data_IF_424514950436
#
_entry.id   IF_424514950436
#
_cell.length_a   1.000
_cell.length_b   1.000
_cell.length_c   1.000
_cell.angle_alpha   90.00
_cell.angle_beta   90.00
_cell.angle_gamma   90.00
#
_symmetry.space_group_name_H-M   'P 1'
#
loop_
_entity.id
_entity.type
_entity.pdbx_description
1 polymer ?
#
# COMPACT_ATOMS: atom_id res chain seq x y z
N UNK A 1 81.38 30.73 -34.47
CA UNK A 1 81.42 30.70 -33.00
C UNK A 1 79.97 30.09 -33.20
N UNK A 2 79.71 29.44 -32.19
CA UNK A 2 77.90 28.90 -31.84
C UNK A 2 77.89 27.74 -32.67
N UNK A 3 78.29 26.06 -31.87
CA UNK A 3 77.14 25.51 -31.51
C UNK A 3 76.04 24.98 -30.92
N UNK A 4 75.43 24.47 -30.99
CA UNK A 4 74.64 23.39 -29.93
C UNK A 4 73.06 22.65 -31.18
N UNK A 5 73.11 21.56 -30.33
CA UNK A 5 72.59 20.25 -30.53
C UNK A 5 70.64 20.47 -30.16
N UNK A 6 69.79 20.33 -30.49
CA UNK A 6 69.15 19.91 -29.67
C UNK A 6 68.24 18.26 -30.02
N UNK A 7 68.54 17.32 -29.49
CA UNK A 7 67.59 16.01 -29.63
C UNK A 7 66.41 16.65 -28.56
N UNK A 8 64.75 15.82 -29.17
CA UNK A 8 63.64 16.17 -27.50
C UNK A 8 63.37 14.30 -28.31
N UNK A 9 62.98 13.66 -27.23
CA UNK A 9 62.47 12.01 -27.14
C UNK A 9 60.97 12.37 -26.62
N UNK A 10 60.25 11.72 -27.26
CA UNK A 10 59.03 10.73 -25.94
C UNK A 10 57.68 11.54 -25.81
N UNK A 11 56.54 11.11 -26.26
CA UNK A 11 55.42 11.75 -25.53
C UNK A 11 54.25 10.92 -25.84
N UNK A 12 54.38 9.46 -25.26
CA UNK A 12 53.14 8.45 -25.14
C UNK A 12 51.97 9.39 -24.61
N UNK A 13 51.28 9.71 -24.68
CA UNK A 13 50.07 9.68 -23.93
C UNK A 13 49.25 8.71 -23.49
N UNK A 14 49.72 7.72 -22.54
CA UNK A 14 48.76 6.85 -21.66
C UNK A 14 47.69 7.51 -21.02
N UNK A 15 46.64 7.47 -22.08
CA UNK A 15 44.86 7.75 -21.71
C UNK A 15 44.58 6.15 -20.77
N UNK A 16 45.12 6.64 -19.57
CA UNK A 16 43.78 5.70 -18.51
C UNK A 16 42.94 5.87 -18.44
N UNK A 17 42.08 5.14 -19.31
CA UNK A 17 40.56 5.00 -19.16
C UNK A 17 40.69 4.00 -17.60
N UNK A 18 40.07 4.94 -16.46
CA UNK A 18 40.05 4.58 -15.48
C UNK A 18 38.23 4.15 -16.07
N UNK A 19 38.22 2.70 -15.67
CA UNK A 19 37.10 1.81 -15.45
C UNK A 19 36.53 2.42 -14.50
N UNK A 20 35.53 3.06 -13.53
CA UNK A 20 34.63 3.45 -12.78
C UNK A 20 34.23 1.89 -12.36
N UNK A 21 34.50 1.17 -11.60
CA UNK A 21 33.67 0.05 -11.09
C UNK A 21 32.50 0.60 -10.40
N UNK A 22 31.47 0.36 -10.64
CA UNK A 22 30.07 0.87 -10.56
C UNK A 22 29.89 0.75 -9.01
N UNK A 23 29.88 0.87 -8.06
CA UNK A 23 29.32 0.70 -7.39
C UNK A 23 27.78 0.49 -6.73
N UNK A 24 27.18 -0.87 -7.06
CA UNK A 24 25.82 -0.85 -7.11
C UNK A 24 24.82 -0.42 -6.15
N UNK A 25 25.32 -0.21 -4.92
CA UNK A 25 25.02 0.87 -3.58
C UNK A 25 24.71 2.12 -4.36
N UNK A 26 25.83 2.60 -5.03
CA UNK A 26 25.53 3.97 -5.67
C UNK A 26 24.77 4.53 -6.73
N UNK A 27 24.53 3.09 -7.66
CA UNK A 27 23.31 3.08 -8.79
C UNK A 27 22.04 3.19 -8.48
N UNK A 28 22.12 2.63 -6.61
CA UNK A 28 20.56 2.20 -5.75
C UNK A 28 20.23 4.22 -5.55
N UNK A 29 21.22 4.22 -4.85
CA UNK A 29 21.01 5.81 -4.76
C UNK A 29 20.37 6.61 -5.58
N UNK A 30 21.18 6.49 -6.53
CA UNK A 30 21.04 7.40 -8.07
C UNK A 30 19.29 7.01 -8.53
N UNK A 31 18.78 5.95 -8.67
CA UNK A 31 17.76 5.78 -9.06
C UNK A 31 16.76 6.09 -8.04
N UNK A 32 16.88 5.99 -6.69
CA UNK A 32 15.91 6.75 -5.80
C UNK A 32 15.83 8.41 -6.28
N UNK A 33 16.35 9.03 -6.32
CA UNK A 33 16.33 10.65 -6.29
C UNK A 33 15.56 10.84 -8.06
N UNK A 34 15.32 9.98 -8.28
CA UNK A 34 14.47 10.50 -9.72
C UNK A 34 12.87 10.12 -9.80
N UNK A 35 12.65 9.45 -8.95
CA UNK A 35 11.43 8.92 -8.43
C UNK A 35 10.56 9.75 -8.33
N UNK A 36 8.62 10.00 -8.70
CA UNK A 36 7.63 10.66 -8.05
C UNK A 36 7.59 10.12 -6.76
N UNK A 37 7.08 11.46 -6.17
CA UNK A 37 6.55 10.73 -5.06
C UNK A 37 5.40 9.58 -4.70
N UNK A 38 4.69 9.43 -5.58
CA UNK A 38 4.29 8.00 -6.07
C UNK A 38 5.09 6.80 -5.96
N UNK A 39 6.35 7.25 -7.09
CA UNK A 39 7.05 6.10 -6.97
C UNK A 39 7.90 5.91 -5.67
N UNK A 40 8.30 6.40 -5.15
CA UNK A 40 8.80 6.36 -3.76
C UNK A 40 8.12 5.38 -2.82
N UNK A 41 6.54 5.66 -2.64
CA UNK A 41 5.66 4.93 -1.58
C UNK A 41 4.81 3.91 -2.55
N UNK A 42 3.46 3.37 -2.35
CA UNK A 42 2.75 2.65 -2.75
C UNK A 42 1.61 2.92 -2.65
N UNK A 43 0.34 4.13 -3.30
CA UNK A 43 -0.60 4.98 -2.74
C UNK A 43 -1.94 4.26 -3.40
N UNK A 44 -1.70 2.98 -3.79
CA UNK A 44 -3.11 2.37 -4.19
C UNK A 44 -3.02 0.93 -4.28
N UNK A 45 -3.85 0.04 -4.58
CA UNK A 45 -3.70 -1.46 -5.22
C UNK A 45 -2.99 -1.58 -6.29
N UNK A 46 -2.21 -2.52 -6.44
CA UNK A 46 -1.14 -2.82 -7.27
C UNK A 46 0.14 -1.67 -7.84
N UNK A 47 -0.12 -0.50 -6.72
CA UNK A 47 0.77 0.50 -6.49
C UNK A 47 0.82 1.92 -7.29
N UNK A 48 1.94 2.98 -7.55
CA UNK A 48 1.74 3.81 -8.65
C UNK A 48 1.68 4.01 -9.66
N UNK A 49 1.54 2.90 -10.08
CA UNK A 49 1.21 2.59 -12.04
C UNK A 49 0.17 1.38 -12.30
N UNK A 50 -0.17 0.50 -11.03
CA UNK A 50 -1.40 -0.25 -10.73
C UNK A 50 -0.78 -1.55 -11.62
N UNK A 51 0.08 -1.55 -11.65
CA UNK A 51 0.51 -2.93 -12.20
C UNK A 51 1.61 -4.21 -11.36
N UNK A 52 1.56 -3.39 -10.14
CA UNK A 52 2.09 -4.62 -8.81
C UNK A 52 3.79 -4.62 -8.86
N UNK A 53 4.37 -3.56 -9.81
CA UNK A 53 5.93 -3.71 -9.75
C UNK A 53 6.29 -2.45 -9.57
N UNK A 54 7.43 -2.53 -8.46
CA UNK A 54 7.99 -1.35 -7.87
C UNK A 54 9.62 -1.05 -8.66
N UNK A 55 9.61 -0.32 -9.53
CA UNK A 55 10.54 0.09 -10.27
C UNK A 55 12.24 0.13 -10.07
N UNK A 56 12.07 0.27 -8.42
CA UNK A 56 13.55 0.40 -7.83
C UNK A 56 13.59 -0.07 -6.03
N UNK A 57 12.42 -0.54 -5.67
CA UNK A 57 12.65 -1.29 -4.45
C UNK A 57 13.96 -2.86 -4.58
N UNK A 58 14.51 -2.76 -3.47
CA UNK A 58 15.18 -3.44 -3.58
C UNK A 58 15.30 -4.42 -1.95
N UNK A 59 14.16 -5.80 -2.24
CA UNK A 59 14.02 -6.08 -1.36
C UNK A 59 14.40 -7.35 -0.70
N UNK A 60 14.55 -7.70 0.37
CA UNK A 60 15.34 -8.93 1.02
C UNK A 60 14.76 -10.00 0.03
N UNK A 61 16.05 -11.14 -0.23
CA UNK A 61 15.37 -12.35 -0.95
C UNK A 61 15.66 -13.69 -0.33
N UNK A 62 15.98 -13.52 0.94
CA UNK A 62 15.00 -14.32 1.68
C UNK A 62 14.27 -13.25 3.12
N UNK A 63 13.17 -14.43 3.72
CA UNK A 63 12.60 -13.77 4.74
C UNK A 63 12.05 -14.97 5.69
N UNK A 64 12.09 -14.85 7.08
CA UNK A 64 10.94 -15.94 7.73
C UNK A 64 10.02 -15.22 8.72
N UNK A 65 9.73 -15.99 9.88
CA UNK A 65 9.12 -15.31 11.07
C UNK A 65 10.27 -14.28 11.99
N UNK A 66 11.15 -14.67 11.49
CA UNK A 66 12.40 -14.39 12.38
C UNK A 66 13.45 -13.25 11.67
N UNK A 67 13.80 -13.85 10.36
CA UNK A 67 14.78 -13.24 9.39
C UNK A 67 14.09 -12.21 8.56
N UNK A 68 14.93 -10.76 8.44
CA UNK A 68 14.49 -9.62 7.58
C UNK A 68 13.12 -9.52 7.48
N UNK A 69 12.47 -9.53 9.17
CA UNK A 69 11.07 -9.19 9.52
C UNK A 69 11.71 -7.88 10.51
N UNK A 70 11.18 -6.55 9.98
CA UNK A 70 11.54 -5.48 10.89
C UNK A 70 10.45 -5.42 12.32
N UNK A 71 9.07 -6.13 12.09
CA UNK A 71 8.01 -5.84 13.14
C UNK A 71 7.02 -6.44 12.28
N UNK A 72 6.28 -7.03 13.42
CA UNK A 72 4.25 -7.23 13.13
C UNK A 72 3.62 -7.04 14.03
N UNK A 73 2.43 -6.99 13.75
CA UNK A 73 1.72 -6.01 14.09
C UNK A 73 0.11 -6.79 14.19
N UNK A 74 -0.33 -7.22 15.41
CA UNK A 74 -1.76 -7.73 14.97
C UNK A 74 -3.08 -6.78 14.32
N UNK A 75 -3.32 -7.05 12.86
CA UNK A 75 -5.13 -6.51 12.80
C UNK A 75 -5.83 -6.99 13.45
N UNK A 76 -6.66 -6.28 13.71
CA UNK A 76 -8.19 -6.15 14.32
C UNK A 76 -8.71 -6.67 12.99
N UNK A 77 -9.49 -7.74 13.65
CA UNK A 77 -10.59 -8.65 12.58
C UNK A 77 -10.41 -8.87 11.27
N UNK A 78 -10.74 -8.81 10.03
CA UNK A 78 -10.11 -9.30 9.07
C UNK A 78 -10.82 -8.43 7.91
N UNK A 79 -9.80 -8.54 7.11
CA UNK A 79 -9.71 -7.53 5.68
C UNK A 79 -8.76 -8.61 4.32
N UNK A 80 -9.40 -8.55 3.08
CA UNK A 80 -8.39 -8.44 2.34
C UNK A 80 -7.60 -7.66 1.25
N UNK A 81 -8.26 -6.30 1.96
CA UNK A 81 -7.01 -4.87 1.49
C UNK A 81 -6.18 -5.16 0.95
N UNK A 82 -5.45 -4.60 -0.03
CA UNK A 82 -4.05 -3.86 0.25
C UNK A 82 -3.42 -3.39 1.22
N UNK A 83 -2.14 -3.42 1.78
CA UNK A 83 -2.07 -1.95 2.71
C UNK A 83 -1.30 -1.26 1.69
N UNK A 84 -1.81 0.07 1.95
CA UNK A 84 -1.07 1.55 1.17
C UNK A 84 -0.45 2.17 1.58
N UNK A 85 0.91 2.60 1.39
CA UNK A 85 1.80 3.02 2.00
C UNK A 85 2.22 4.30 1.63
N UNK A 86 2.36 5.29 2.36
CA UNK A 86 2.76 6.60 1.48
C UNK A 86 3.38 7.51 2.96
N UNK A 87 4.41 7.90 2.49
CA UNK A 87 5.85 8.70 3.88
C UNK A 87 6.29 7.27 4.60
N UNK A 88 6.10 7.54 6.35
CA UNK A 88 6.38 6.85 7.37
C UNK A 88 4.91 5.87 7.45
N UNK A 89 3.85 6.11 6.55
CA UNK A 89 2.25 5.25 7.46
C UNK A 89 2.44 4.35 6.20
N UNK A 90 1.36 3.14 6.60
CA UNK A 90 1.15 2.49 6.58
C UNK A 90 -0.79 1.90 6.52
N UNK A 91 -1.55 2.34 6.07
CA UNK A 91 -3.03 2.35 5.91
C UNK A 91 -3.59 0.84 5.63
N UNK A 92 -4.19 0.34 6.16
CA UNK A 92 -5.03 -0.77 6.40
C UNK A 92 -6.12 -0.64 6.35
N UNK A 93 -7.71 -1.23 5.63
CA UNK A 93 -8.90 -1.81 5.64
C UNK A 93 -8.95 -2.68 6.58
N UNK A 94 -10.30 -2.76 7.63
CA UNK A 94 -10.52 -3.68 8.36
C UNK A 94 -12.16 -4.12 8.52
N UNK A 95 -12.57 -4.90 8.55
CA UNK A 95 -13.58 -5.62 9.35
C UNK A 95 -13.77 -6.61 10.40
N UNK A 96 -13.91 -5.91 11.43
CA UNK A 96 -14.22 -6.30 12.80
C UNK A 96 -15.61 -6.76 14.08
N UNK A 97 -15.64 -8.30 13.66
CA UNK A 97 -16.65 -8.63 14.24
C UNK A 97 -16.98 -7.88 15.49
N UNK A 98 -18.10 -7.55 16.31
CA UNK A 98 -18.74 -6.95 16.81
C UNK A 98 -18.27 -7.92 18.45
N UNK A 99 -18.99 -9.15 18.00
CA UNK A 99 -19.52 -9.80 18.73
C UNK A 99 -18.51 -10.81 19.00
N UNK A 100 -17.24 -10.70 18.22
CA UNK A 100 -15.81 -11.82 18.61
C UNK A 100 -14.68 -11.07 18.92
N UNK A 101 -13.59 -11.46 19.55
CA UNK A 101 -12.54 -11.15 19.84
C UNK A 101 -11.40 -12.29 19.50
N UNK A 102 -9.67 -11.69 19.73
CA UNK A 102 -8.73 -12.55 19.59
C UNK A 102 -9.07 -13.17 17.79
N UNK A 103 -8.18 -14.18 17.93
CA UNK A 103 -8.26 -15.12 17.26
C UNK A 103 -9.81 -15.57 16.33
N UNK A 104 -10.65 -15.72 17.08
CA UNK A 104 -11.95 -15.95 16.99
C UNK A 104 -12.83 -14.56 15.65
N UNK A 105 -12.20 -13.41 15.58
CA UNK A 105 -12.32 -12.45 14.88
C UNK A 105 -11.73 -12.50 13.34
N UNK A 106 -10.37 -13.45 13.32
CA UNK A 106 -10.61 -13.68 12.08
C UNK A 106 -10.90 -14.91 11.28
N UNK A 107 -11.62 -15.99 11.73
CA UNK A 107 -12.11 -17.05 11.26
C UNK A 107 -13.09 -16.52 10.00
N UNK A 108 -13.03 -17.62 9.20
CA UNK A 108 -13.45 -16.98 7.62
C UNK A 108 -15.14 -17.11 8.27
N UNK A 109 -15.71 -16.09 7.55
CA UNK A 109 -16.84 -16.32 7.77
C UNK A 109 -17.62 -15.98 6.31
N UNK A 110 -17.48 -16.80 5.60
CA UNK A 110 -18.02 -16.30 4.03
C UNK A 110 -18.74 -17.39 3.98
N UNK A 111 -19.82 -17.22 2.95
CA UNK A 111 -20.84 -18.22 2.70
C UNK A 111 -21.72 -18.32 3.58
N UNK A 112 -21.89 -17.41 4.57
CA UNK A 112 -23.08 -17.52 5.83
C UNK A 112 -23.29 -16.23 5.85
N UNK A 113 -24.76 -15.83 5.46
CA UNK A 113 -25.00 -14.35 5.33
C UNK A 113 -25.13 -14.06 6.91
N UNK A 114 -24.25 -13.41 6.68
CA UNK A 114 -23.96 -12.33 8.35
C UNK A 114 -25.03 -11.90 9.27
N UNK A 115 -25.35 -12.18 10.59
CA UNK A 115 -26.02 -11.34 11.83
C UNK A 115 -25.41 -11.04 12.27
N UNK A 116 -24.13 -10.75 12.48
CA UNK A 116 -23.42 -9.75 13.64
C UNK A 116 -22.91 -8.74 12.74
N UNK A 117 -23.01 -7.59 13.51
CA UNK A 117 -22.82 -6.03 13.05
C UNK A 117 -21.07 -6.20 13.20
N UNK A 118 -20.37 -5.59 12.33
CA UNK A 118 -18.74 -5.56 11.86
C UNK A 118 -18.80 -3.74 12.27
N UNK A 119 -17.89 -3.43 12.93
CA UNK A 119 -16.78 -1.91 12.77
C UNK A 119 -16.08 -2.44 11.04
N UNK A 120 -16.22 -1.68 10.57
CA UNK A 120 -14.97 -1.30 9.19
C UNK A 120 -14.39 0.04 9.58
N UNK A 121 -13.12 -0.89 9.43
CA UNK A 121 -11.76 -0.09 10.40
C UNK A 121 -10.76 0.51 9.90
N UNK A 122 -10.45 2.03 9.66
CA UNK A 122 -9.26 2.59 8.83
C UNK A 122 -8.18 2.32 9.43
N UNK A 123 -6.77 1.72 9.47
CA UNK A 123 -5.59 2.08 10.38
C UNK A 123 -4.50 3.19 9.84
N UNK A 124 -3.80 3.83 10.29
CA UNK A 124 -2.61 3.86 10.14
C UNK A 124 -1.63 3.54 11.29
N UNK A 125 -0.61 2.93 10.72
CA UNK A 125 0.53 2.13 11.21
C UNK A 125 1.69 2.60 10.91
N UNK A 126 2.29 3.50 11.72
CA UNK A 126 4.16 4.06 11.77
C UNK A 126 4.90 2.70 10.68
N UNK A 127 4.87 3.23 9.86
CA UNK A 127 5.99 2.39 8.59
C UNK A 127 7.56 1.77 9.50
N UNK A 128 7.90 2.49 10.34
CA UNK A 128 9.31 2.15 11.27
C UNK A 128 8.97 1.29 12.23
N UNK A 129 7.93 1.13 12.91
CA UNK A 129 8.01 0.57 14.27
C UNK A 129 6.86 -0.50 14.28
N UNK A 130 5.41 -0.61 13.40
CA UNK A 130 4.92 -1.33 13.32
C UNK A 130 3.92 -0.71 14.64
N UNK A 131 3.71 0.51 15.14
CA UNK A 131 2.67 0.91 16.06
C UNK A 131 1.58 1.71 14.98
N UNK A 132 0.23 1.34 16.01
CA UNK A 132 -0.94 1.84 15.33
C UNK A 132 -0.82 3.79 15.91
N UNK A 133 -0.68 4.44 14.36
CA UNK A 133 -0.75 5.53 14.91
C UNK A 133 -2.27 6.51 15.13
N UNK A 134 -3.11 5.22 14.66
CA UNK A 134 -4.48 5.92 14.95
C UNK A 134 -5.00 5.05 14.08
N UNK A 135 -6.90 4.89 14.62
CA UNK A 135 -7.20 3.33 14.61
C UNK A 135 -8.48 4.77 14.16
N UNK A 136 -10.01 4.29 13.09
CA UNK A 136 -11.34 4.92 13.19
C UNK A 136 -12.35 3.74 12.78
N UNK A 137 -13.19 3.61 13.42
CA UNK A 137 -14.86 3.05 12.82
C UNK A 137 -15.34 4.18 12.01
N UNK A 138 -15.21 3.86 10.78
CA UNK A 138 -16.10 4.51 9.42
C UNK A 138 -17.50 4.45 10.24
N UNK A 139 -17.89 2.68 10.18
CA UNK A 139 -19.43 3.01 10.11
C UNK A 139 -19.58 1.15 10.87
N UNK A 140 -20.19 0.88 11.56
CA UNK A 140 -21.26 -0.23 12.10
C UNK A 140 -22.42 -0.90 11.69
N UNK A 141 -21.62 -1.82 10.80
CA UNK A 141 -23.20 -2.22 10.44
C UNK A 141 -23.08 -4.26 9.96
N UNK A 142 -24.79 -4.86 9.84
CA UNK A 142 -24.98 -5.85 9.44
C UNK A 142 -24.26 -5.97 8.06
N UNK A 143 -23.32 -6.52 7.17
CA UNK A 143 -23.29 -6.10 5.92
C UNK A 143 -24.72 -7.33 5.59
N UNK A 144 -25.09 -6.95 4.10
CA UNK A 144 -26.29 -7.19 3.82
C UNK A 144 -26.52 -8.71 3.17
N UNK A 145 -24.96 -8.65 2.86
CA UNK A 145 -25.35 -10.57 2.14
C UNK A 145 -24.11 -10.89 2.04
N UNK A 146 -23.64 -11.99 2.28
CA UNK A 146 -22.43 -13.25 2.29
C UNK A 146 -21.52 -12.42 1.61
N UNK A 147 -20.07 -13.44 1.61
CA UNK A 147 -19.03 -13.43 0.70
C UNK A 147 -18.65 -14.92 0.43
N UNK A 148 -17.71 -14.65 -0.16
CA UNK A 148 -16.67 -16.02 -0.76
C UNK A 148 -16.99 -17.00 0.33
N UNK A 149 -16.53 -18.19 0.63
CA UNK A 149 -17.31 -19.42 1.81
C UNK A 149 -15.11 -19.25 2.27
N UNK A 150 -14.19 -19.31 1.30
CA UNK A 150 -13.41 -19.28 2.27
C UNK A 150 -12.07 -17.97 2.36
N UNK A 151 -12.43 -17.34 1.47
CA UNK A 151 -11.50 -15.81 0.90
C UNK A 151 -11.83 -14.91 1.18
N UNK A 152 -13.31 -14.52 1.65
CA UNK A 152 -14.80 -13.19 1.26
C UNK A 152 -14.04 -12.98 2.63
N UNK A 153 -14.09 -11.05 2.84
CA UNK A 153 -13.94 -10.38 3.67
C UNK A 153 -15.12 -9.42 3.51
N UNK A 154 -15.53 -8.39 4.68
CA UNK A 154 -16.13 -7.38 4.18
C UNK A 154 -15.21 -6.01 4.25
N UNK A 155 -14.32 -6.49 3.96
CA UNK A 155 -12.85 -5.13 3.78
C UNK A 155 -11.51 -5.65 2.90
N UNK A 156 -12.50 -6.13 1.54
CA UNK A 156 -11.66 -6.29 0.23
C UNK A 156 -11.12 -5.51 -0.59
N UNK A 157 -11.91 -4.60 -0.64
CA UNK A 157 -11.16 -3.09 -1.27
C UNK A 157 -10.44 -2.28 -0.58
N UNK A 158 -9.27 -2.00 -1.27
CA UNK A 158 -8.19 -0.96 -0.82
C UNK A 158 -8.15 -0.37 -0.35
N UNK A 159 -7.70 0.72 0.32
CA UNK A 159 -7.23 2.21 0.65
C UNK A 159 -6.65 2.79 -0.60
N UNK A 160 -6.86 4.04 -1.10
CA UNK A 160 -6.11 5.14 -2.01
C UNK A 160 -5.66 6.27 -1.20
N UNK A 161 -4.58 6.97 -1.93
CA UNK A 161 -4.13 8.16 -1.23
C UNK A 161 -3.25 8.99 -2.40
N UNK A 162 -3.95 10.48 -2.07
CA UNK A 162 -3.46 11.31 -3.10
C UNK A 162 -2.38 12.17 -2.38
N UNK A 163 -1.42 11.43 -1.43
CA UNK A 163 -0.48 11.56 -0.11
C UNK A 163 -1.04 12.72 0.94
N UNK A 164 -1.97 13.42 0.54
CA UNK A 164 -2.67 14.12 1.44
C UNK A 164 -4.13 13.87 2.35
N UNK A 165 -4.97 12.68 1.56
CA UNK A 165 -6.00 11.94 2.40
C UNK A 165 -5.88 10.51 1.94
N UNK A 166 -6.60 9.86 2.67
CA UNK A 166 -6.78 8.28 2.28
C UNK A 166 -8.47 8.65 2.64
N UNK A 167 -8.37 7.34 1.30
CA UNK A 167 -9.80 7.47 0.76
C UNK A 167 -9.84 5.39 0.97
N UNK A 168 -11.41 5.26 1.96
CA UNK A 168 -11.23 4.17 2.75
C UNK A 168 -12.77 3.89 1.66
N UNK A 169 -12.69 2.64 1.26
CA UNK A 169 -14.31 2.23 0.68
C UNK A 169 -14.40 0.90 0.78
N UNK A 170 -15.48 0.93 1.75
CA UNK A 170 -16.44 -0.36 2.38
C UNK A 170 -17.26 -0.99 1.53
N UNK A 171 -17.56 -0.56 0.32
CA UNK A 171 -18.77 -1.26 -0.64
C UNK A 171 -19.55 -0.69 0.03
N UNK A 172 -20.66 -1.32 -0.23
CA UNK A 172 -21.93 -1.09 0.75
C UNK A 172 -22.31 -0.33 1.73
N UNK A 173 -20.93 -0.46 2.41
CA UNK A 173 -20.95 0.13 3.95
C UNK A 173 -20.02 1.80 3.71
N UNK A 174 -19.79 2.16 2.10
CA UNK A 174 -19.49 3.31 1.91
C UNK A 174 -18.52 3.73 1.64
N UNK A 175 -17.68 5.25 1.42
CA UNK A 175 -16.60 5.60 1.25
C UNK A 175 -16.77 6.76 2.23
N UNK A 176 -15.03 6.61 2.70
CA UNK A 176 -14.80 7.31 3.99
C UNK A 176 -13.35 8.28 3.30
N UNK A 177 -13.38 9.51 3.90
CA UNK A 177 -12.34 9.79 3.20
C UNK A 177 -11.61 11.13 4.64
N UNK A 178 -10.05 10.50 4.99
CA UNK A 178 -9.87 11.29 6.09
C UNK A 178 -8.45 11.48 5.88
N UNK A 179 -8.08 13.03 6.50
CA UNK A 179 -6.74 13.48 6.45
C UNK A 179 -5.71 12.19 6.77
N UNK A 180 -4.38 12.42 6.79
CA UNK A 180 -3.48 11.61 6.91
C UNK A 180 -3.08 11.52 8.21
N UNK A 181 -3.91 12.31 9.39
CA UNK A 181 -4.23 12.19 10.27
C UNK A 181 -5.09 11.77 11.32
N UNK A 182 -6.07 11.13 10.05
CA UNK A 182 -7.45 10.51 10.77
C UNK A 182 -8.49 11.05 11.05
N UNK A 183 -8.39 12.46 10.94
CA UNK A 183 -9.51 13.31 10.66
C UNK A 183 -10.47 13.03 9.53
N UNK A 184 -11.88 12.90 10.14
CA UNK A 184 -12.42 12.37 8.64
C UNK A 184 -13.09 13.93 7.98
N UNK A 185 -12.63 13.60 7.13
CA UNK A 185 -12.98 14.84 6.16
C UNK A 185 -14.23 15.06 5.36
N UNK A 186 -14.60 13.92 4.73
CA UNK A 186 -16.05 13.54 4.05
C UNK A 186 -16.49 12.47 3.77
N UNK A 187 -17.60 11.52 4.05
CA UNK A 187 -18.06 10.64 3.62
C UNK A 187 -19.25 10.45 2.52
N UNK A 188 -19.61 9.46 2.01
CA UNK A 188 -20.50 9.29 1.10
C UNK A 188 -20.89 7.64 1.12
N UNK A 189 -22.19 7.44 1.16
CA UNK A 189 -23.34 5.93 0.68
C UNK A 189 -23.73 6.14 -0.62
N UNK A 190 -23.10 5.08 -1.41
CA UNK A 190 -23.92 4.87 -2.71
C UNK A 190 -25.02 3.72 -2.41
N UNK A 191 -25.38 3.23 -1.36
CA UNK A 191 -26.24 1.85 -1.31
C UNK A 191 -25.73 0.30 -1.38
N UNK A 192 -26.56 -0.45 -1.15
CA UNK A 192 -26.28 -1.80 -1.07
C UNK A 192 -25.98 -2.26 -2.30
N UNK A 193 -24.75 -2.65 -3.20
CA UNK A 193 -24.38 -3.73 -4.38
C UNK A 193 -24.97 -4.89 -4.20
N UNK A 194 -25.39 -5.21 -5.12
CA UNK A 194 -26.26 -7.13 -5.44
C UNK A 194 -25.25 -7.99 -6.04
N UNK A 195 -24.51 -8.60 -5.06
CA UNK A 195 -23.42 -9.70 -5.97
C UNK A 195 -24.17 -10.62 -6.35
N UNK A 196 -23.85 -10.89 -7.29
CA UNK A 196 -24.36 -12.70 -8.18
C UNK A 196 -23.73 -13.75 -7.19
N UNK A 197 -24.64 -14.27 -6.90
CA UNK A 197 -24.50 -15.57 -6.04
C UNK A 197 -23.95 -14.85 -4.39
N UNK A 198 -24.01 -13.89 -4.08
CA UNK A 198 -23.35 -12.87 -2.76
C UNK A 198 -21.69 -13.50 -2.36
N UNK A 199 -21.21 -14.12 -4.12
CA UNK A 199 -19.28 -14.06 -4.02
C UNK A 199 -18.63 -12.65 -2.99
N UNK A 200 -19.24 -11.92 -2.60
CA UNK A 200 -18.96 -10.55 -1.64
C UNK A 200 -18.19 -9.38 -2.67
N UNK A 201 -18.03 -8.34 -1.93
CA UNK A 201 -17.48 -7.12 -2.77
C UNK A 201 -16.09 -7.05 -2.97
N UNK A 202 -15.79 -6.21 -3.53
CA UNK A 202 -13.88 -6.12 -3.79
C UNK A 202 -13.25 -5.11 -4.79
N UNK A 203 -14.03 -4.26 -5.02
CA UNK A 203 -13.89 -3.13 -6.45
C UNK A 203 -12.88 -2.07 -5.29
N UNK A 204 -11.86 -1.84 -5.60
CA UNK A 204 -10.73 -0.76 -5.64
C UNK A 204 -10.58 0.23 -6.25
N UNK A 205 -11.36 1.81 -5.34
CA UNK A 205 -11.73 3.07 -6.47
C UNK A 205 -9.96 3.07 -6.70
N UNK A 206 -10.32 4.15 -7.81
CA UNK A 206 -9.39 5.06 -8.16
C UNK A 206 -9.53 6.29 -8.49
N UNK A 207 -8.29 7.35 -7.90
CA UNK A 207 -8.23 8.48 -8.02
C UNK A 207 -7.83 8.97 -9.51
N UNK A 208 -8.57 9.73 -10.13
CA UNK A 208 -7.54 10.37 -11.71
C UNK A 208 -8.04 11.69 -11.57
N UNK A 209 -7.27 13.07 -11.27
CA UNK A 209 -7.24 14.22 -11.02
C UNK A 209 -8.00 14.01 -9.84
N UNK A 210 -9.23 15.04 -10.09
CA UNK A 210 -10.40 15.56 -9.08
C UNK A 210 -10.94 14.08 -8.67
N UNK A 211 -11.43 13.46 -9.30
CA UNK A 211 -12.39 12.11 -9.58
C UNK A 211 -12.04 10.92 -8.83
N UNK A 212 -13.15 10.28 -8.66
CA UNK A 212 -13.22 8.89 -7.93
C UNK A 212 -13.82 8.11 -8.70
N UNK A 213 -13.09 7.06 -9.20
CA UNK A 213 -14.22 6.31 -10.09
C UNK A 213 -14.10 5.39 -9.72
N UNK A 214 -15.74 4.50 -9.47
CA UNK A 214 -15.89 3.53 -8.66
C UNK A 214 -16.15 2.44 -9.86
N UNK A 215 -16.25 1.14 -9.47
CA UNK A 215 -17.16 -0.04 -9.89
C UNK A 215 -18.23 -0.22 -9.37
N UNK A 216 -19.46 -0.31 -10.10
CA UNK A 216 -20.71 -0.92 -9.64
C UNK A 216 -21.02 -1.59 -10.79
N UNK A 217 -20.78 -2.69 -10.53
CA UNK A 217 -21.60 -4.08 -11.11
C UNK A 217 -21.40 -4.98 -10.22
#
# INVERSE_FOLDING_TARGET
MLRTSFRSIGGLLLIAAAIAALNPAAQGRQRADRATAAERFWPQWRGPYATGVSKYADPPLEWSETKNVRWKVEIPGRGSASPVVWGDRVFVLSAVPTALAGGAAHAPQGGVRPRNRHRFVVLAIDRRTGKTLWERTACEAVPHEATHQDNGTYASSSAITDGQRVYAWFESQGMYVYGMDGMLLWQKDLGNKQMRSEFGEGSTPVLYGNRLVIVWD
#
